data_IF_806871952210
#
_entry.id   IF_806871952210
#
_cell.length_a   1.000
_cell.length_b   1.000
_cell.length_c   1.000
_cell.angle_alpha   90.00
_cell.angle_beta   90.00
_cell.angle_gamma   90.00
#
_symmetry.space_group_name_H-M   'P 1'
#
loop_
_entity.id
_entity.type
_entity.pdbx_description
1 polymer ?
#
# COMPACT_ATOMS: atom_id res chain seq x y z
N UNK A 1 15.02 17.66 5.30
CA UNK A 1 14.73 15.97 5.32
C UNK A 1 14.93 15.68 6.66
N UNK A 2 13.37 15.34 7.66
CA UNK A 2 13.11 14.45 8.78
C UNK A 2 14.36 13.06 8.64
N UNK A 3 15.37 13.26 9.17
CA UNK A 3 15.94 12.09 9.75
C UNK A 3 15.34 10.80 10.23
N UNK A 4 14.51 10.14 10.32
CA UNK A 4 13.55 8.87 11.21
C UNK A 4 15.16 8.41 12.01
N UNK A 5 15.02 8.51 13.17
CA UNK A 5 16.17 7.47 13.98
C UNK A 5 15.48 6.03 13.75
N UNK A 6 16.77 5.81 13.04
CA UNK A 6 16.11 4.09 12.66
C UNK A 6 16.47 3.23 13.73
N UNK A 7 14.83 2.79 14.60
CA UNK A 7 14.51 1.88 14.98
C UNK A 7 15.66 0.67 15.21
N UNK A 8 16.27 0.43 16.29
CA UNK A 8 16.63 -1.13 16.49
C UNK A 8 15.98 -2.20 15.89
N UNK A 9 16.31 -3.65 15.73
CA UNK A 9 15.61 -4.61 15.53
C UNK A 9 14.77 -4.80 16.78
N UNK A 10 15.53 -4.68 17.90
CA UNK A 10 15.11 -5.00 19.35
C UNK A 10 14.26 -3.92 19.91
N UNK A 11 14.01 -2.73 19.11
CA UNK A 11 13.21 -1.72 19.91
C UNK A 11 11.83 -1.71 19.14
N UNK A 12 12.00 -2.37 18.31
CA UNK A 12 11.07 -2.92 17.08
C UNK A 12 10.04 -3.74 17.47
N UNK A 13 11.03 -4.87 17.86
CA UNK A 13 10.30 -6.46 18.51
C UNK A 13 9.62 -5.91 19.54
N UNK A 14 10.13 -5.01 20.92
CA UNK A 14 9.19 -4.62 21.88
C UNK A 14 8.07 -4.00 21.48
N UNK A 15 7.99 -2.66 21.23
CA UNK A 15 7.15 -1.87 20.23
C UNK A 15 5.71 -2.95 19.77
N UNK A 16 6.35 -3.82 18.52
CA UNK A 16 5.62 -4.93 18.38
C UNK A 16 4.65 -5.43 19.24
N UNK A 17 5.66 -6.20 20.32
CA UNK A 17 5.20 -6.89 21.56
C UNK A 17 4.15 -6.48 22.39
N UNK A 18 4.25 -5.35 22.88
CA UNK A 18 3.44 -4.00 23.53
C UNK A 18 2.46 -4.04 22.88
N UNK A 19 2.25 -3.59 21.62
CA UNK A 19 1.38 -3.44 20.68
C UNK A 19 0.61 -4.25 20.74
N UNK A 20 0.69 -5.63 20.11
CA UNK A 20 -0.15 -7.12 20.11
C UNK A 20 -0.93 -7.54 21.35
N UNK A 21 -0.65 -6.96 22.83
CA UNK A 21 -0.75 -7.06 24.29
C UNK A 21 -2.36 -5.74 24.32
N UNK A 22 -1.44 -4.20 24.41
CA UNK A 22 -2.61 -3.13 24.61
C UNK A 22 -2.69 -1.64 23.46
N UNK A 23 -2.19 -2.62 22.26
CA UNK A 23 -2.41 -1.21 21.10
C UNK A 23 -1.57 0.03 21.64
N UNK A 24 -0.92 0.66 20.46
CA UNK A 24 -0.53 2.39 20.99
C UNK A 24 -1.15 2.60 22.15
N UNK A 25 -0.47 3.28 22.45
CA UNK A 25 -0.46 4.22 24.12
C UNK A 25 -1.06 5.35 23.20
N UNK A 26 -1.95 6.04 24.04
CA UNK A 26 -2.44 7.47 23.66
C UNK A 26 -1.86 8.72 23.37
N UNK A 27 -0.55 8.78 24.33
CA UNK A 27 0.24 9.89 23.71
C UNK A 27 1.29 9.14 22.28
N UNK A 28 1.04 7.99 21.94
CA UNK A 28 1.67 7.49 20.50
C UNK A 28 0.69 7.96 19.81
N UNK A 29 -0.47 7.63 20.00
CA UNK A 29 -1.44 7.67 18.32
C UNK A 29 -1.54 9.30 18.28
N UNK A 30 -1.50 10.11 19.74
CA UNK A 30 -1.78 11.69 19.59
C UNK A 30 -0.60 12.40 18.52
N UNK A 31 0.86 11.50 19.46
CA UNK A 31 2.55 11.77 18.40
C UNK A 31 2.00 11.53 16.79
N UNK A 32 1.58 10.63 16.70
CA UNK A 32 1.29 10.04 15.42
C UNK A 32 0.33 11.20 14.31
N UNK A 33 -1.04 11.41 14.58
CA UNK A 33 -1.72 12.29 14.60
C UNK A 33 -1.08 13.62 14.27
N UNK A 34 -0.60 14.07 15.24
CA UNK A 34 0.83 15.42 14.90
C UNK A 34 1.44 15.81 14.29
N UNK A 35 2.11 14.62 14.10
CA UNK A 35 3.00 14.35 12.93
C UNK A 35 2.46 14.31 11.70
N UNK A 36 1.89 13.17 10.95
CA UNK A 36 0.39 13.02 10.05
C UNK A 36 0.20 14.64 9.43
N UNK A 37 -0.66 14.96 10.80
CA UNK A 37 -0.92 16.54 10.42
C UNK A 37 0.30 17.89 9.69
N UNK A 38 1.56 17.14 10.78
CA UNK A 38 2.77 18.04 10.24
C UNK A 38 2.84 18.17 9.01
N UNK A 39 3.10 16.72 8.25
CA UNK A 39 3.54 16.52 7.08
C UNK A 39 2.01 16.39 6.14
N UNK A 40 0.81 16.23 6.50
CA UNK A 40 0.15 16.97 5.46
C UNK A 40 0.16 18.58 5.01
N UNK A 41 0.25 19.04 6.15
CA UNK A 41 0.88 21.21 6.05
C UNK A 41 2.10 21.02 5.12
N UNK A 42 2.55 20.54 4.74
CA UNK A 42 3.85 20.44 4.29
C UNK A 42 4.14 20.15 2.65
N UNK A 43 3.83 21.45 1.69
CA UNK A 43 3.99 20.82 0.31
C UNK A 43 5.13 20.11 -0.15
N UNK A 44 6.37 20.14 0.23
CA UNK A 44 7.56 19.08 -0.31
C UNK A 44 6.97 17.77 0.19
N UNK A 45 6.63 17.28 1.64
CA UNK A 45 6.22 16.32 1.71
C UNK A 45 4.72 15.43 1.26
N UNK A 46 4.18 16.58 0.70
CA UNK A 46 2.69 15.93 0.47
C UNK A 46 3.22 15.02 -1.09
N UNK A 47 4.16 16.10 -2.21
CA UNK A 47 4.32 16.40 -3.22
C UNK A 47 5.22 14.80 -3.51
N UNK A 48 6.19 14.53 -2.05
CA UNK A 48 6.90 13.40 -1.82
C UNK A 48 5.79 11.91 -2.05
N UNK A 49 4.82 11.64 -0.95
CA UNK A 49 3.98 11.16 -0.93
C UNK A 49 3.33 10.40 -2.56
N UNK A 50 3.23 11.82 -3.22
CA UNK A 50 2.43 11.56 -4.47
C UNK A 50 3.07 10.98 -5.67
N UNK A 51 4.47 10.80 -5.06
CA UNK A 51 5.41 10.42 -6.41
C UNK A 51 5.84 8.84 -6.00
N UNK A 52 5.85 8.49 -4.60
CA UNK A 52 5.54 7.60 -4.27
C UNK A 52 4.91 6.37 -4.54
N UNK A 53 3.51 7.02 -4.89
CA UNK A 53 2.09 6.90 -5.24
C UNK A 53 1.83 6.32 -6.38
N UNK A 54 2.63 7.59 -7.38
CA UNK A 54 2.88 6.88 -8.57
C UNK A 54 3.73 5.68 -8.96
N UNK A 55 4.95 5.89 -8.32
CA UNK A 55 5.98 4.98 -8.50
C UNK A 55 6.25 3.68 -8.33
N UNK A 56 4.67 3.46 -7.08
CA UNK A 56 4.37 2.27 -6.96
C UNK A 56 3.60 1.87 -7.68
N UNK A 57 2.61 2.74 -8.58
CA UNK A 57 1.99 2.32 -10.08
C UNK A 57 2.66 1.51 -11.00
N UNK A 58 3.35 2.36 -11.19
CA UNK A 58 4.36 2.24 -12.11
C UNK A 58 5.31 0.60 -11.79
N UNK A 59 5.87 0.52 -10.66
CA UNK A 59 6.27 -0.99 -10.74
C UNK A 59 5.53 -1.87 -10.44
N UNK A 60 4.05 -1.85 -10.26
CA UNK A 60 2.89 -2.59 -10.39
C UNK A 60 3.10 -3.19 -11.27
N UNK A 61 3.12 -2.17 -12.76
CA UNK A 61 2.82 -2.28 -14.36
C UNK A 61 3.91 -3.29 -14.65
N UNK A 62 5.57 -2.73 -14.30
CA UNK A 62 6.69 -3.27 -14.47
C UNK A 62 6.58 -4.53 -14.31
N UNK A 63 5.97 -5.38 -12.63
CA UNK A 63 6.20 -6.44 -12.41
C UNK A 63 4.92 -7.26 -12.85
N UNK A 64 3.86 -6.85 -13.65
CA UNK A 64 3.00 -7.46 -14.08
C UNK A 64 3.31 -7.62 -15.47
N UNK A 65 4.01 -6.92 -16.49
CA UNK A 65 4.48 -7.25 -17.51
C UNK A 65 5.85 -8.22 -17.73
N UNK A 66 6.84 -7.98 -16.54
CA UNK A 66 7.29 -9.12 -16.34
C UNK A 66 7.06 -10.60 -16.35
N UNK A 67 5.50 -10.77 -15.34
CA UNK A 67 4.74 -11.69 -14.99
C UNK A 67 4.56 -12.65 -16.55
N UNK A 68 3.96 -11.58 -17.36
CA UNK A 68 3.61 -12.26 -18.71
C UNK A 68 4.21 -12.20 -19.64
N UNK A 69 5.85 -12.09 -19.39
CA UNK A 69 6.50 -12.27 -20.40
C UNK A 69 7.44 -13.97 -19.77
N UNK A 70 7.25 -13.65 -18.82
CA UNK A 70 7.52 -15.34 -18.17
C UNK A 70 6.75 -16.34 -18.45
N UNK A 71 5.15 -16.25 -17.86
CA UNK A 71 3.96 -16.93 -18.55
C UNK A 71 3.63 -17.51 -20.30
N UNK A 72 4.49 -16.38 -20.86
CA UNK A 72 4.78 -17.24 -22.38
C UNK A 72 5.61 -17.53 -22.89
N UNK A 73 6.55 -17.17 -21.94
CA UNK A 73 7.93 -18.56 -22.37
C UNK A 73 7.87 -19.43 -21.90
N UNK A 74 7.38 -19.29 -20.61
CA UNK A 74 6.93 -21.05 -19.78
C UNK A 74 6.29 -21.42 -21.07
N UNK A 75 4.79 -20.94 -21.61
CA UNK A 75 3.71 -22.01 -22.34
C UNK A 75 4.59 -22.48 -23.54
N UNK A 76 5.51 -21.67 -24.22
CA UNK A 76 6.33 -21.85 -25.52
C UNK A 76 7.15 -22.75 -25.40
N UNK A 77 8.07 -23.12 -24.08
CA UNK A 77 9.01 -24.14 -23.50
C UNK A 77 8.11 -25.17 -23.62
N UNK A 78 6.71 -25.51 -23.07
CA UNK A 78 5.83 -26.60 -22.70
C UNK A 78 5.30 -26.98 -24.20
N UNK A 79 4.85 -26.06 -24.78
CA UNK A 79 4.46 -26.58 -26.07
C UNK A 79 5.63 -27.11 -27.07
N UNK A 80 6.73 -26.96 -26.92
CA UNK A 80 7.86 -27.68 -27.72
C UNK A 80 8.00 -28.64 -27.29
N UNK A 81 8.51 -29.09 -26.12
CA UNK A 81 9.03 -29.79 -25.21
C UNK A 81 8.23 -30.80 -24.09
N UNK A 82 7.02 -30.15 -23.86
CA UNK A 82 6.79 -30.94 -22.98
C UNK A 82 6.50 -32.40 -22.87
N UNK A 83 5.75 -32.80 -24.27
CA UNK A 83 5.99 -34.31 -24.23
C UNK A 83 7.47 -35.50 -24.38
N UNK A 84 8.40 -34.49 -24.00
CA UNK A 84 9.89 -35.29 -24.07
C UNK A 84 9.81 -34.98 -22.43
N UNK A 85 9.42 -33.58 -21.63
CA UNK A 85 9.68 -33.53 -20.06
C UNK A 85 8.15 -33.44 -19.72
N UNK A 86 7.61 -34.21 -19.40
CA UNK A 86 6.30 -33.73 -18.58
C UNK A 86 6.15 -33.51 -17.09
N UNK A 87 7.30 -33.59 -16.48
CA UNK A 87 7.86 -32.54 -15.76
C UNK A 87 7.62 -30.91 -15.95
N UNK A 88 7.84 -30.53 -16.62
CA UNK A 88 7.63 -28.88 -17.45
C UNK A 88 5.62 -28.64 -17.05
N UNK A 89 5.10 -29.43 -17.21
CA UNK A 89 3.83 -29.48 -16.86
C UNK A 89 3.57 -28.91 -15.52
N UNK A 90 4.30 -29.45 -14.31
CA UNK A 90 4.20 -29.13 -13.31
C UNK A 90 4.75 -27.57 -12.30
N UNK A 91 6.16 -27.23 -13.74
CA UNK A 91 6.71 -26.06 -13.41
C UNK A 91 5.67 -25.01 -13.84
N UNK A 92 4.90 -24.91 -14.96
CA UNK A 92 3.85 -24.33 -15.16
C UNK A 92 2.41 -23.92 -14.47
N UNK A 93 2.53 -24.91 -13.87
CA UNK A 93 1.47 -24.42 -13.09
C UNK A 93 1.35 -24.07 -11.88
N UNK A 94 2.80 -24.33 -11.11
CA UNK A 94 2.77 -24.00 -10.40
C UNK A 94 3.52 -22.26 -10.38
N UNK A 95 4.07 -21.98 -11.49
CA UNK A 95 4.26 -20.39 -11.88
C UNK A 95 2.83 -19.81 -12.00
N UNK A 96 1.69 -20.57 -12.69
CA UNK A 96 0.71 -20.17 -13.05
C UNK A 96 -0.45 -19.72 -11.77
N UNK A 97 -0.02 -20.83 -11.02
CA UNK A 97 -0.82 -20.31 -9.29
C UNK A 97 0.02 -19.44 -8.67
N UNK A 98 1.47 -19.03 -8.97
CA UNK A 98 1.80 -17.54 -8.65
C UNK A 98 1.56 -16.57 -8.74
N UNK A 99 1.68 -16.81 -9.63
CA UNK A 99 1.16 -15.20 -10.58
C UNK A 99 -0.61 -15.20 -10.53
N UNK A 100 -1.07 -16.10 -10.49
CA UNK A 100 -2.59 -15.38 -10.17
C UNK A 100 -2.56 -15.02 -8.45
N UNK A 101 -1.66 -16.26 -7.76
CA UNK A 101 -1.67 -14.81 -6.10
C UNK A 101 -1.58 -13.54 -6.15
N UNK A 102 -0.66 -13.26 -7.06
CA UNK A 102 0.11 -12.02 -7.39
C UNK A 102 -0.87 -11.09 -8.10
N UNK A 103 -1.83 -11.42 -8.62
CA UNK A 103 -2.76 -10.54 -9.23
C UNK A 103 -4.03 -10.38 -8.41
N UNK A 104 -3.92 -11.46 -7.88
CA UNK A 104 -5.28 -11.11 -6.28
C UNK A 104 -4.69 -10.20 -5.29
N UNK A 105 -3.54 -10.04 -5.49
CA UNK A 105 -2.84 -9.32 -4.05
C UNK A 105 -3.01 -7.58 -4.89
N UNK A 106 -2.31 -7.61 -5.79
CA UNK A 106 -2.57 -6.59 -6.43
C UNK A 106 -3.85 -5.63 -6.58
N UNK A 107 -4.73 -6.22 -7.11
CA UNK A 107 -6.33 -6.46 -7.50
C UNK A 107 -6.96 -5.82 -5.73
N UNK A 108 -6.60 -6.21 -4.99
CA UNK A 108 -6.38 -5.90 -3.06
C UNK A 108 -5.81 -4.61 -3.02
N UNK A 109 -5.08 -4.57 -3.04
CA UNK A 109 -3.96 -2.95 -2.79
C UNK A 109 -5.20 -1.76 -3.90
N UNK A 110 -5.16 -2.19 -4.65
CA UNK A 110 -6.20 -0.95 -5.68
C UNK A 110 -7.26 -1.20 -5.10
N UNK A 111 -7.81 -1.91 -4.69
CA UNK A 111 -9.24 -1.98 -4.02
C UNK A 111 -8.99 -0.90 -3.20
N UNK A 112 -8.27 -1.58 -2.22
CA UNK A 112 -7.97 -0.55 -0.84
C UNK A 112 -8.06 0.91 -0.95
N UNK A 113 -7.02 1.01 -2.09
CA UNK A 113 -6.48 2.05 -1.99
C UNK A 113 -7.83 3.65 -2.85
N UNK A 114 -8.70 2.53 -3.82
CA UNK A 114 -9.86 2.96 -4.12
C UNK A 114 -11.01 3.43 -2.77
N UNK A 115 -11.03 2.49 -1.49
CA UNK A 115 -11.75 2.88 -0.71
C UNK A 115 -11.64 3.80 0.33
N UNK A 116 -10.06 4.01 0.43
CA UNK A 116 -9.14 5.29 1.30
C UNK A 116 -10.02 6.57 0.48
N UNK A 117 -9.62 6.45 -0.60
CA UNK A 117 -9.79 7.56 -1.74
C UNK A 117 -11.45 8.19 -1.52
N UNK A 118 -12.38 6.99 -1.74
CA UNK A 118 -13.45 7.53 -1.39
C UNK A 118 -14.15 7.64 0.10
N UNK A 119 -13.31 7.46 1.15
CA UNK A 119 -13.70 7.56 2.27
C UNK A 119 -13.57 8.90 2.80
N UNK A 120 -12.55 9.59 2.07
CA UNK A 120 -11.11 10.99 2.53
C UNK A 120 -12.21 11.79 1.33
N UNK A 121 -12.77 11.57 0.58
CA UNK A 121 -13.50 12.17 -0.24
C UNK A 121 -14.69 12.63 0.60
N UNK A 122 -15.64 11.51 0.97
CA UNK A 122 -16.89 11.62 1.74
C UNK A 122 -16.59 12.41 3.09
N UNK A 123 -15.39 11.98 3.69
CA UNK A 123 -15.03 12.71 5.17
C UNK A 123 -15.21 14.66 4.92
N UNK A 124 -14.54 14.99 3.86
CA UNK A 124 -13.92 16.15 3.45
C UNK A 124 -15.12 16.89 2.65
N UNK A 125 -15.70 16.30 2.27
CA UNK A 125 -17.40 17.03 1.45
C UNK A 125 -18.09 17.08 2.07
N UNK A 126 -17.98 16.20 3.43
CA UNK A 126 -18.89 17.59 4.67
C UNK A 126 -18.20 18.25 5.72
N UNK A 127 -17.20 18.36 5.88
CA UNK A 127 -16.41 19.88 6.01
C UNK A 127 -16.26 20.85 4.88
N UNK A 128 -16.71 20.47 4.01
CA UNK A 128 -16.67 21.36 2.64
C UNK A 128 -18.02 22.34 2.82
N UNK A 129 -19.19 22.03 3.32
CA UNK A 129 -20.51 22.39 3.14
C UNK A 129 -20.41 24.06 4.05
N UNK A 130 -20.49 25.28 3.33
CA UNK A 130 -20.34 26.09 3.83
C UNK A 130 -21.66 26.78 4.86
N UNK A 131 -21.65 26.54 6.01
CA UNK A 131 -22.66 26.97 6.98
C UNK A 131 -22.14 28.87 6.78
N UNK A 132 -23.09 29.07 6.61
CA UNK A 132 -22.98 31.09 5.97
C UNK A 132 -22.75 31.15 7.33
N UNK A 133 -22.43 31.79 8.38
CA UNK A 133 -20.94 32.58 9.01
C UNK A 133 -19.70 32.29 9.67
N UNK A 134 -18.73 33.09 9.25
CA UNK A 134 -17.36 32.93 8.98
C UNK A 134 -16.33 32.49 10.22
N UNK A 135 -16.60 31.37 10.80
CA UNK A 135 -15.84 30.93 12.12
C UNK A 135 -15.43 29.21 11.65
N UNK A 136 -14.13 28.86 11.57
CA UNK A 136 -14.25 27.83 11.45
C UNK A 136 -13.40 27.20 13.16
N UNK A 137 -14.26 26.45 13.11
CA UNK A 137 -14.23 25.50 14.49
C UNK A 137 -14.23 24.48 13.86
N UNK A 138 -12.14 23.82 13.48
CA UNK A 138 -12.12 22.14 13.78
C UNK A 138 -12.84 21.62 15.19
N UNK A 139 -13.92 20.92 14.78
CA UNK A 139 -14.75 20.17 15.48
C UNK A 139 -14.06 18.72 15.07
N UNK A 140 -13.23 18.28 16.70
CA UNK A 140 -12.92 17.23 16.82
C UNK A 140 -14.21 16.06 17.23
N UNK A 141 -14.55 15.14 16.68
CA UNK A 141 -15.73 14.25 17.20
C UNK A 141 -15.19 13.33 17.90
N UNK A 142 -14.73 13.43 19.01
CA UNK A 142 -14.53 12.46 20.00
C UNK A 142 -14.94 10.61 19.72
#
# INVERSE_FOLDING_TARGET
>A
MSTAETLTLVDIEKILAQWAVNGPTRAEQDQFIATVIQDLNDPQKVGGFQRNIEEVGIWANEVDAAFDRVSRSMEDIFQRYGSTFPELARFRDDWNSYNRRWVTHLLLSRDVASEHVSILRRKWSVVKRPHGSGVWVIGTVC
#
